data_IF_748848331949
#
_entry.id   IF_748848331949
#
_cell.length_a   1.000
_cell.length_b   1.000
_cell.length_c   1.000
_cell.angle_alpha   90.00
_cell.angle_beta   90.00
_cell.angle_gamma   90.00
#
_symmetry.space_group_name_H-M   'P 1'
#
loop_
_entity.id
_entity.type
_entity.pdbx_description
1 polymer ?
#
# COMPACT_ATOMS: atom_id res chain seq x y z
N UNK A 1 1.34 -1.33 -16.87
CA UNK A 1 1.91 -1.69 -15.56
C UNK A 1 1.11 -2.61 -14.98
N UNK A 2 1.57 -3.86 -14.55
CA UNK A 2 0.26 -4.59 -13.89
C UNK A 2 0.68 -4.73 -12.56
N UNK A 3 -0.35 -5.78 -11.95
CA UNK A 3 0.35 -5.94 -9.92
C UNK A 3 1.69 -6.41 -10.03
N UNK A 4 2.21 -7.39 -10.87
CA UNK A 4 2.93 -8.23 -10.56
C UNK A 4 4.38 -7.89 -11.32
N UNK A 5 4.70 -6.68 -12.46
CA UNK A 5 5.55 -6.08 -12.18
C UNK A 5 5.68 -4.99 -11.68
N UNK A 6 4.95 -4.37 -11.01
CA UNK A 6 4.74 -3.27 -9.65
C UNK A 6 5.08 -3.80 -8.69
N UNK A 7 4.97 -5.02 -8.36
CA UNK A 7 6.04 -5.55 -6.78
C UNK A 7 7.13 -5.45 -7.37
N UNK A 8 7.61 -6.37 -8.53
CA UNK A 8 8.95 -6.10 -8.38
C UNK A 8 9.60 -4.90 -8.81
N UNK A 9 9.41 -4.06 -9.51
CA UNK A 9 9.85 -2.76 -9.04
C UNK A 9 9.76 -1.90 -7.79
N UNK A 10 8.63 -2.37 -7.14
CA UNK A 10 8.95 -2.02 -5.34
C UNK A 10 10.11 -2.25 -4.69
N UNK A 11 9.86 -3.71 -4.77
CA UNK A 11 11.28 -4.93 -3.88
C UNK A 11 12.63 -3.47 -4.91
N UNK A 12 12.99 -3.19 -6.30
CA UNK A 12 14.08 -2.64 -6.44
C UNK A 12 14.38 -1.29 -5.78
N UNK A 13 13.18 -0.44 -5.29
CA UNK A 13 13.40 1.09 -4.49
C UNK A 13 13.26 0.66 -3.16
N UNK A 14 12.95 -1.07 -2.26
CA UNK A 14 12.71 -0.81 -1.08
C UNK A 14 13.71 -0.20 0.06
N UNK A 15 14.71 -0.21 -0.20
CA UNK A 15 16.09 0.23 0.27
C UNK A 15 16.08 1.69 0.19
N UNK A 16 15.43 2.47 -0.43
CA UNK A 16 15.56 4.06 -0.40
C UNK A 16 14.43 4.51 0.30
N UNK A 17 13.59 3.50 1.11
CA UNK A 17 12.56 4.09 1.79
C UNK A 17 12.15 4.01 3.57
N UNK A 18 11.98 4.12 4.38
CA UNK A 18 11.65 3.80 5.48
C UNK A 18 10.52 3.00 5.34
N UNK A 19 9.90 1.69 5.57
CA UNK A 19 8.85 1.46 5.31
C UNK A 19 8.25 0.93 6.73
N UNK A 20 6.94 1.38 7.32
CA UNK A 20 6.15 1.06 8.51
C UNK A 20 4.85 0.58 8.23
N UNK A 21 4.54 0.12 9.22
CA UNK A 21 3.16 -0.17 9.32
C UNK A 21 2.38 0.92 10.20
N UNK A 22 1.42 1.79 9.17
CA UNK A 22 1.02 3.05 9.95
C UNK A 22 -0.70 2.27 10.58
N UNK A 23 -1.10 2.83 11.63
CA UNK A 23 -2.15 2.16 11.74
C UNK A 23 -3.59 3.16 11.30
N UNK A 24 -4.41 2.55 10.58
CA UNK A 24 -5.44 3.57 10.22
C UNK A 24 -6.16 4.44 11.04
N UNK A 25 -5.62 6.15 10.64
CA UNK A 25 -6.37 6.69 11.95
C UNK A 25 -7.92 7.15 11.54
N UNK A 26 -7.99 7.12 10.39
CA UNK A 26 -9.57 7.24 9.97
C UNK A 26 -10.87 5.78 10.59
N UNK A 27 -10.25 4.73 10.72
CA UNK A 27 -11.31 3.50 11.19
C UNK A 27 -10.77 3.08 12.96
N UNK A 28 -11.95 3.84 13.29
CA UNK A 28 -12.13 3.71 15.04
C UNK A 28 -12.77 1.83 14.86
N UNK A 29 -11.76 1.15 15.75
CA UNK A 29 -12.05 -0.13 15.64
C UNK A 29 -13.15 -0.20 16.51
N UNK A 30 -14.35 -0.58 16.07
CA UNK A 30 -15.34 -0.86 16.97
C UNK A 30 -14.27 -2.30 18.16
N UNK A 31 -15.02 -2.35 19.43
CA UNK A 31 -14.41 -3.14 20.31
C UNK A 31 -14.50 -4.69 19.54
N UNK A 32 -14.93 -5.12 18.64
CA UNK A 32 -14.71 -6.41 17.88
C UNK A 32 -14.20 -6.43 16.24
N UNK A 33 -13.57 -5.56 16.33
CA UNK A 33 -12.50 -5.27 14.99
C UNK A 33 -11.08 -4.72 15.16
N UNK A 34 -10.36 -5.47 14.82
CA UNK A 34 -9.03 -5.50 14.93
C UNK A 34 -8.35 -4.18 14.13
N UNK A 35 -7.56 -3.68 14.36
CA UNK A 35 -6.52 -2.47 13.94
C UNK A 35 -6.20 -2.52 12.59
N UNK A 36 -6.65 -2.21 12.03
CA UNK A 36 -6.11 -2.18 11.02
C UNK A 36 -4.69 -1.22 9.88
N UNK A 37 -3.61 -2.00 9.38
CA UNK A 37 -2.27 -1.06 9.50
C UNK A 37 -2.29 -1.02 7.92
N UNK A 38 -2.17 0.06 7.50
CA UNK A 38 -1.73 0.47 6.35
C UNK A 38 0.04 0.65 6.21
N UNK A 39 0.33 -0.04 4.64
CA UNK A 39 1.40 0.30 4.64
C UNK A 39 2.03 1.42 3.83
N UNK A 40 3.00 2.18 4.76
CA UNK A 40 3.44 3.66 4.53
C UNK A 40 5.02 3.55 4.05
N UNK A 41 5.53 4.48 3.75
CA UNK A 41 6.86 5.16 4.05
C UNK A 41 7.35 6.43 4.21
N UNK A 42 8.52 6.45 4.26
CA UNK A 42 9.09 7.96 4.30
C UNK A 42 10.29 7.84 3.62
N UNK A 43 10.75 8.65 2.74
CA UNK A 43 11.95 8.74 1.87
C UNK A 43 12.76 9.10 2.67
N UNK A 44 14.43 8.31 3.01
CA UNK A 44 15.12 8.27 2.88
C UNK A 44 16.34 9.61 2.46
N UNK A 45 16.18 9.98 1.57
CA UNK A 45 16.76 10.60 0.98
C UNK A 45 15.99 12.09 0.04
N UNK A 46 15.56 12.97 0.80
CA UNK A 46 15.02 13.80 0.17
C UNK A 46 13.42 13.80 0.29
N UNK A 47 12.40 14.79 0.14
CA UNK A 47 11.28 14.64 0.93
C UNK A 47 10.82 14.67 1.82
N UNK A 48 11.47 15.57 2.76
CA UNK A 48 11.16 15.46 3.85
C UNK A 48 10.09 15.97 4.86
N UNK A 49 9.17 14.94 5.36
CA UNK A 49 8.04 15.47 5.70
C UNK A 49 6.58 14.71 4.79
N UNK A 50 6.90 14.73 3.81
CA UNK A 50 6.23 13.19 3.24
C UNK A 50 5.77 12.09 3.47
N UNK A 51 4.63 11.50 3.18
CA UNK A 51 4.21 10.10 4.02
C UNK A 51 3.76 9.77 2.33
N UNK A 52 4.42 8.72 1.95
CA UNK A 52 4.06 7.83 0.75
C UNK A 52 2.95 6.51 0.80
N UNK A 53 2.70 5.91 0.37
CA UNK A 53 1.92 4.94 -0.03
C UNK A 53 2.75 3.84 -0.58
N UNK A 54 2.26 2.59 -0.92
CA UNK A 54 3.83 1.88 -2.40
C UNK A 54 3.32 2.70 -3.74
N UNK A 55 2.40 3.12 -4.21
CA UNK A 55 2.37 3.62 -5.40
C UNK A 55 2.97 4.60 -5.46
N UNK A 56 2.62 5.57 -4.29
CA UNK A 56 3.46 7.19 -4.24
C UNK A 56 4.98 6.63 -4.27
N UNK A 57 5.38 5.68 -3.53
CA UNK A 57 6.85 5.86 -3.99
C UNK A 57 7.86 4.98 -4.78
N UNK A 58 6.76 4.66 -5.57
CA UNK A 58 7.30 3.93 -6.72
C UNK A 58 7.48 5.36 -7.92
N UNK A 59 6.36 6.00 -8.11
CA UNK A 59 5.86 7.07 -8.67
C UNK A 59 7.51 8.11 -8.73
N UNK A 60 7.75 8.25 -7.19
CA UNK A 60 8.53 9.14 -7.31
C UNK A 60 9.88 8.83 -7.60
N UNK A 61 9.94 7.66 -7.67
CA UNK A 61 11.05 6.81 -8.10
C UNK A 61 11.50 7.44 -9.91
N UNK A 62 10.55 6.86 -10.24
CA UNK A 62 10.17 6.39 -11.68
C UNK A 62 10.39 8.02 -12.51
N UNK A 63 9.45 8.43 -11.68
CA UNK A 63 9.23 10.46 -12.21
C UNK A 63 9.77 11.33 -11.15
N UNK A 64 10.27 11.39 -10.53
CA UNK A 64 10.72 12.20 -9.27
C UNK A 64 9.86 13.28 -8.82
N UNK A 65 8.20 13.25 -8.83
CA UNK A 65 7.20 13.59 -8.72
C UNK A 65 6.67 12.65 -7.63
N UNK A 66 6.49 13.22 -6.16
CA UNK A 66 6.25 13.53 -5.36
C UNK A 66 4.68 13.44 -4.82
N UNK A 67 4.58 12.14 -5.18
CA UNK A 67 2.48 12.61 -4.70
C UNK A 67 2.19 11.53 -2.72
N UNK A 68 1.83 12.47 -2.12
CA UNK A 68 1.44 12.08 -0.93
C UNK A 68 0.44 10.93 -0.67
N UNK A 69 -0.01 10.05 0.01
CA UNK A 69 -0.81 8.84 0.25
C UNK A 69 -1.92 8.99 -0.12
N UNK A 70 -2.60 10.05 -0.09
CA UNK A 70 -3.87 10.52 -0.67
C UNK A 70 -4.00 10.56 -2.12
N UNK A 71 -3.21 10.69 -2.74
CA UNK A 71 -2.83 10.75 -4.06
C UNK A 71 -2.55 9.91 -4.86
N UNK A 72 -2.99 8.87 -4.77
CA UNK A 72 -2.21 7.27 -5.22
C UNK A 72 -3.01 6.75 -6.96
N UNK A 73 -3.85 7.67 -6.91
CA UNK A 73 -4.33 7.38 -7.94
C UNK A 73 -3.68 8.26 -9.28
N UNK A 74 -3.45 9.87 -9.05
CA UNK A 74 -2.63 10.39 -9.75
C UNK A 74 -1.30 9.56 -9.97
N UNK A 75 -0.78 9.01 -8.71
CA UNK A 75 0.68 8.22 -8.84
C UNK A 75 0.34 6.94 -9.62
N UNK A 76 -0.71 6.26 -9.70
CA UNK A 76 -1.12 5.41 -10.49
C UNK A 76 -0.82 5.36 -11.95
N UNK A 77 -1.69 6.55 -12.35
CA UNK A 77 -2.00 7.33 -13.77
C UNK A 77 -0.45 7.01 -14.76
N UNK A 78 0.35 8.45 -13.92
CA UNK A 78 2.06 8.28 -13.94
C UNK A 78 2.54 7.54 -14.45
N UNK A 79 2.24 6.21 -13.20
CA UNK A 79 2.86 5.19 -13.43
C UNK A 79 2.54 4.16 -14.78
N UNK A 80 1.20 4.59 -15.45
CA UNK A 80 0.37 3.64 -16.54
C UNK A 80 0.37 2.54 -15.86
N UNK A 81 -0.06 2.18 -14.46
CA UNK A 81 -0.89 1.03 -13.68
C UNK A 81 -1.98 1.29 -14.02
N UNK A 82 -2.64 -0.41 -14.05
CA UNK A 82 -4.02 -0.23 -14.96
C UNK A 82 -4.98 -0.47 -13.10
N UNK A 83 -6.08 0.54 -13.94
CA UNK A 83 -6.83 0.82 -12.94
C UNK A 83 -7.54 0.19 -11.89
N UNK A 84 -7.48 -1.91 -12.35
CA UNK A 84 -7.64 -2.35 -11.67
C UNK A 84 -6.87 -2.58 -10.84
N UNK A 85 -5.69 -3.04 -11.11
CA UNK A 85 -4.67 -3.31 -10.48
C UNK A 85 -4.16 -2.03 -9.35
N UNK A 86 -4.26 -1.03 -9.74
CA UNK A 86 -4.72 0.09 -8.82
C UNK A 86 -4.97 0.10 -7.23
N UNK A 87 -6.76 -0.39 -7.68
CA UNK A 87 -7.78 -0.19 -7.02
C UNK A 87 -7.35 -1.35 -5.96
N UNK A 88 -6.48 -2.79 -6.23
CA UNK A 88 -6.55 -3.49 -5.58
C UNK A 88 -4.93 -4.01 -4.79
N UNK A 89 -4.46 -3.18 -5.22
CA UNK A 89 -2.70 -2.44 -5.02
C UNK A 89 -3.09 -1.81 -3.29
N UNK A 90 -3.93 -0.68 -3.72
CA UNK A 90 -4.15 0.24 -2.66
C UNK A 90 -5.23 -0.70 -1.37
N UNK A 91 -5.81 -1.22 -2.05
CA UNK A 91 -7.15 -2.09 -1.05
C UNK A 91 -5.86 -2.80 0.19
N UNK A 92 -5.16 -3.98 -0.90
CA UNK A 92 -4.29 -4.50 -0.27
C UNK A 92 -3.23 -3.82 1.13
N UNK A 93 -2.89 -2.79 0.31
CA UNK A 93 -1.98 -1.56 1.24
C UNK A 93 -2.36 -1.41 2.75
N UNK A 94 -3.80 -1.18 2.23
CA UNK A 94 -4.60 -0.65 3.48
C UNK A 94 -5.57 -1.63 4.20
N UNK A 95 -4.71 -2.88 4.27
CA UNK A 95 -5.70 -3.66 5.05
C UNK A 95 -7.03 -4.19 4.14
N UNK A 96 -7.44 -3.33 3.42
CA UNK A 96 -9.01 -3.82 2.58
C UNK A 96 -9.44 -4.94 2.47
N UNK A 97 -8.55 -6.23 2.70
CA UNK A 97 -9.13 -8.01 2.65
C UNK A 97 -9.82 -8.30 3.41
N UNK A 98 -11.04 -7.52 4.15
CA UNK A 98 -12.13 -8.83 4.77
C UNK A 98 -13.23 -7.86 3.65
N UNK A 99 -14.19 -7.87 3.23
CA UNK A 99 -15.55 -7.67 2.71
C UNK A 99 -16.34 -7.44 3.94
N UNK A 100 -16.86 -6.12 4.10
CA UNK A 100 -18.07 -6.34 5.15
C UNK A 100 -19.48 -6.63 4.43
N UNK A 101 -19.80 -8.18 4.18
CA UNK A 101 -21.12 -7.80 3.31
C UNK A 101 -22.23 -8.17 4.34
N UNK A 102 -23.30 -7.17 4.71
CA UNK A 102 -24.41 -7.26 5.43
C UNK A 102 -24.44 -8.36 6.92
N UNK A 103 -23.71 -9.23 7.09
CA UNK A 103 -23.70 -9.74 8.47
C UNK A 103 -22.52 -11.21 8.38
N UNK A 104 -22.19 -11.16 7.10
CA UNK A 104 -20.95 -12.35 6.88
C UNK A 104 -19.34 -11.49 6.71
N UNK A 105 -18.22 -11.64 7.85
CA UNK A 105 -16.88 -10.86 7.04
C UNK A 105 -15.99 -12.75 6.63
N UNK A 106 -16.18 -11.74 4.89
CA UNK A 106 -15.63 -12.63 4.25
C UNK A 106 -14.20 -12.27 3.76
N UNK A 107 -13.26 -13.17 4.17
CA UNK A 107 -11.91 -12.76 3.75
C UNK A 107 -11.84 -12.62 2.08
N UNK A 108 -11.30 -11.65 1.40
CA UNK A 108 -10.74 -11.72 0.07
C UNK A 108 -9.16 -12.17 0.10
N UNK A 109 -9.05 -13.54 -0.16
CA UNK A 109 -8.14 -14.81 -0.38
C UNK A 109 -7.07 -13.60 -1.45
N UNK A 110 -7.65 -13.22 -2.67
CA UNK A 110 -6.10 -12.51 -3.64
C UNK A 110 -6.24 -11.27 -2.65
N UNK A 111 -6.70 -10.32 -2.26
CA UNK A 111 -6.34 -9.18 -1.61
C UNK A 111 -5.48 -9.32 -0.40
N UNK A 112 -5.72 -10.89 0.31
CA UNK A 112 -4.77 -11.11 1.60
C UNK A 112 -3.72 -11.88 0.63
N UNK A 113 -3.43 -12.14 -0.33
CA UNK A 113 -2.09 -13.11 -0.79
C UNK A 113 -1.44 -11.53 -1.45
N UNK A 114 -1.82 -10.75 -2.32
CA UNK A 114 -1.37 -9.28 -2.74
C UNK A 114 -1.13 -8.56 -1.09
N UNK A 115 -1.51 -8.15 -0.21
CA UNK A 115 -1.07 -7.87 0.90
C UNK A 115 0.32 -8.33 1.33
N UNK A 116 0.30 -9.93 1.16
CA UNK A 116 1.50 -10.71 2.11
C UNK A 116 2.55 -10.33 0.89
N UNK A 117 2.69 -10.19 -0.37
CA UNK A 117 3.53 -10.08 -1.48
C UNK A 117 4.00 -8.68 -1.30
N UNK A 118 3.02 -7.36 -0.77
CA UNK A 118 3.39 -6.04 -0.39
C UNK A 118 4.01 -6.23 0.70
N UNK A 119 4.00 -6.46 1.83
CA UNK A 119 4.83 -6.41 3.21
C UNK A 119 5.97 -6.90 2.42
N UNK A 120 6.07 -8.52 1.91
CA UNK A 120 7.61 -9.04 1.58
C UNK A 120 8.26 -8.14 0.66
N UNK A 121 7.88 -7.52 -0.13
CA UNK A 121 8.28 -6.78 -1.30
C UNK A 121 8.98 -5.18 -0.24
N UNK A 122 8.32 -4.96 0.33
CA UNK A 122 8.93 -3.56 1.53
C UNK A 122 9.82 -3.96 2.41
N UNK A 123 9.73 -5.32 3.02
CA UNK A 123 10.92 -5.87 4.10
C UNK A 123 10.01 -5.72 5.16
N UNK A 124 8.53 -6.00 5.49
CA UNK A 124 7.28 -5.41 6.72
C UNK A 124 7.25 -7.23 6.99
N UNK A 125 7.23 -7.45 7.75
CA UNK A 125 7.11 -8.60 8.94
C UNK A 125 5.53 -8.54 9.41
N UNK A 126 4.51 -9.81 9.13
CA UNK A 126 2.98 -9.20 9.44
C UNK A 126 3.29 -9.28 11.11
N UNK A 127 2.39 -8.06 12.06
CA UNK A 127 2.33 -7.94 12.99
C UNK A 127 1.37 -9.41 13.51
N UNK A 128 2.16 -10.06 14.30
CA UNK A 128 1.52 -11.00 15.26
C UNK A 128 0.07 -10.89 15.79
#
# INVERSE_FOLDING_TARGET
>A
MVAAEFIAELEKIRDQFQWMLAPDRDHQPDRRTRTRYRIRSISKNGHEGFIFDPIGAVCCVRTGYAYSDDFWLEASEALGLSPIDAGDLTAAANDLTWREAERRREANRYLQSLRSRLLIAVGLDFPD
#
